data_IF_589838750919
#
_entry.id   IF_589838750919
#
_cell.length_a   1.000
_cell.length_b   1.000
_cell.length_c   1.000
_cell.angle_alpha   90.00
_cell.angle_beta   90.00
_cell.angle_gamma   90.00
#
_symmetry.space_group_name_H-M   'P 1'
#
loop_
_entity.id
_entity.type
_entity.pdbx_description
1 polymer ?
#
# COMPACT_ATOMS: atom_id res chain seq x y z
N UNK A 1 -8.01 14.98 -7.16
CA UNK A 1 -9.47 14.12 -7.45
C UNK A 1 -10.77 14.54 -7.09
N UNK A 2 -10.49 14.85 -5.44
CA UNK A 2 -10.91 15.11 -4.47
C UNK A 2 -12.49 16.55 -5.06
N UNK A 3 -11.64 17.38 -5.59
CA UNK A 3 -12.55 18.71 -5.86
C UNK A 3 -13.40 18.31 -7.48
N UNK A 4 -13.20 16.74 -7.48
CA UNK A 4 -13.92 16.63 -9.39
C UNK A 4 -15.40 15.83 -8.81
N UNK A 5 -16.20 15.97 -9.23
CA UNK A 5 -17.35 15.24 -8.98
C UNK A 5 -17.28 13.36 -9.32
N UNK A 6 -17.80 12.64 -8.49
CA UNK A 6 -17.25 11.11 -8.41
C UNK A 6 -17.41 10.95 -9.54
N UNK A 7 -18.95 11.18 -10.45
CA UNK A 7 -19.10 10.73 -11.72
C UNK A 7 -17.90 11.24 -12.94
N UNK A 8 -17.47 12.07 -12.75
CA UNK A 8 -16.57 12.42 -13.24
C UNK A 8 -15.10 12.06 -13.74
N UNK A 9 -14.87 11.77 -12.52
CA UNK A 9 -13.40 11.59 -12.13
C UNK A 9 -12.45 10.48 -13.04
N UNK A 10 -13.35 9.61 -13.57
CA UNK A 10 -13.18 8.55 -14.57
C UNK A 10 -12.51 9.14 -15.74
N UNK A 11 -13.86 9.75 -16.20
CA UNK A 11 -13.92 10.87 -17.75
C UNK A 11 -12.38 11.34 -17.65
N UNK A 12 -12.39 12.11 -17.12
CA UNK A 12 -11.17 12.86 -16.84
C UNK A 12 -9.86 12.93 -16.60
N UNK A 13 -10.03 11.79 -16.04
CA UNK A 13 -8.74 10.83 -15.69
C UNK A 13 -8.55 10.28 -17.02
N UNK A 14 -9.27 10.05 -17.79
CA UNK A 14 -8.80 8.96 -18.93
C UNK A 14 -8.43 9.84 -19.71
N UNK A 15 -9.34 10.80 -19.87
CA UNK A 15 -8.89 12.15 -20.61
C UNK A 15 -7.36 12.63 -20.68
N UNK A 16 -6.97 13.00 -19.94
CA UNK A 16 -5.61 13.59 -19.35
C UNK A 16 -4.70 12.46 -19.71
N UNK A 17 -4.65 11.33 -18.78
CA UNK A 17 -3.99 9.45 -19.62
C UNK A 17 -3.62 9.83 -20.43
N UNK A 18 -4.47 10.57 -21.69
CA UNK A 18 -4.49 9.82 -23.28
C UNK A 18 -3.64 10.61 -23.75
N UNK A 19 -4.03 12.38 -23.17
CA UNK A 19 -3.05 13.41 -23.98
C UNK A 19 -1.71 13.06 -23.32
N UNK A 20 -1.38 12.88 -22.01
CA UNK A 20 -0.16 12.82 -21.16
C UNK A 20 0.74 11.56 -22.12
N UNK A 21 -0.09 10.23 -22.67
CA UNK A 21 0.71 9.16 -23.16
C UNK A 21 1.02 9.74 -24.71
N UNK A 22 0.62 10.75 -25.38
CA UNK A 22 0.43 11.05 -26.35
C UNK A 22 1.71 12.15 -26.20
N UNK A 23 1.88 13.14 -26.07
CA UNK A 23 2.65 13.98 -25.56
C UNK A 23 4.12 13.57 -24.76
N UNK A 24 3.87 12.60 -23.99
CA UNK A 24 5.10 11.96 -23.48
C UNK A 24 6.18 11.32 -24.58
N UNK A 25 5.18 10.88 -25.65
CA UNK A 25 6.14 9.77 -27.30
C UNK A 25 7.51 10.41 -27.29
N UNK A 26 8.73 10.04 -27.04
CA UNK A 26 8.83 8.23 -27.28
C UNK A 26 8.97 7.67 -25.95
N UNK A 27 8.88 7.99 -25.03
CA UNK A 27 9.12 8.06 -23.56
C UNK A 27 7.36 7.22 -23.26
N UNK A 28 7.73 6.16 -22.34
CA UNK A 28 6.66 5.55 -21.64
C UNK A 28 6.22 6.53 -20.43
N UNK A 29 5.43 6.77 -19.95
CA UNK A 29 4.62 7.28 -18.72
C UNK A 29 2.82 6.53 -18.28
N UNK A 30 3.09 6.42 -17.12
CA UNK A 30 2.50 5.80 -16.22
C UNK A 30 1.61 7.48 -15.29
N UNK A 31 0.12 6.94 -15.78
CA UNK A 31 -0.44 8.27 -15.27
C UNK A 31 -1.30 7.89 -13.83
N UNK A 32 -0.97 8.75 -12.47
CA UNK A 32 -1.94 8.24 -11.66
C UNK A 32 -3.20 9.37 -10.91
N UNK A 33 -3.90 9.03 -10.64
CA UNK A 33 -5.21 10.29 -9.96
C UNK A 33 -5.16 10.22 -8.63
N UNK A 34 -4.94 11.19 -7.69
CA UNK A 34 -4.22 11.14 -6.37
C UNK A 34 -5.37 11.85 -6.55
N UNK A 35 -5.19 12.15 -4.70
CA UNK A 35 -5.78 13.48 -3.57
C UNK A 35 -5.30 13.31 -2.42
N UNK A 36 -4.74 13.93 -1.52
CA UNK A 36 -4.15 14.25 -0.44
C UNK A 36 -5.05 13.50 0.66
N UNK A 37 -6.39 13.66 0.36
CA UNK A 37 -7.76 13.18 1.21
C UNK A 37 -8.20 11.74 1.45
N UNK A 38 -7.22 11.05 0.43
CA UNK A 38 -7.80 9.83 0.31
C UNK A 38 -6.80 8.32 0.13
N UNK A 39 -6.57 7.46 0.22
CA UNK A 39 -5.78 6.31 0.01
C UNK A 39 -4.83 6.62 -1.68
N UNK A 40 -5.17 7.11 -2.49
CA UNK A 40 -4.87 7.23 -3.76
C UNK A 40 -3.60 7.46 -3.89
N UNK A 41 -2.94 8.53 -3.19
CA UNK A 41 -1.72 8.79 -2.81
C UNK A 41 -0.95 7.76 -2.81
N UNK A 42 -1.44 6.86 -1.45
CA UNK A 42 -0.62 5.73 -1.44
C UNK A 42 -0.23 5.11 -2.58
N UNK A 43 -1.45 4.82 -3.15
CA UNK A 43 -1.25 4.08 -3.94
C UNK A 43 -0.70 4.25 -5.09
N UNK A 44 -0.31 5.77 -5.80
CA UNK A 44 0.80 6.20 -6.28
C UNK A 44 2.25 6.00 -6.11
N UNK A 45 2.47 6.56 -4.75
CA UNK A 45 3.62 6.33 -4.38
C UNK A 45 4.07 4.94 -4.19
N UNK A 46 3.35 4.27 -3.56
CA UNK A 46 3.81 2.71 -3.65
C UNK A 46 4.09 2.07 -4.62
N UNK A 47 3.48 2.11 -5.82
CA UNK A 47 3.64 1.78 -7.03
C UNK A 47 5.32 2.40 -7.56
N UNK A 48 5.58 3.73 -7.12
CA UNK A 48 6.66 4.40 -7.56
C UNK A 48 7.71 3.66 -6.71
N UNK A 49 7.85 3.96 -5.78
CA UNK A 49 8.68 3.01 -4.16
C UNK A 49 8.98 1.37 -5.32
N UNK A 50 7.74 0.73 -5.07
CA UNK A 50 8.16 -0.43 -6.23
C UNK A 50 9.02 -0.92 -6.85
N UNK A 51 9.02 0.47 -8.09
CA UNK A 51 9.53 0.29 -9.29
C UNK A 51 10.87 0.47 -9.02
N UNK A 52 11.70 0.92 -8.16
CA UNK A 52 12.74 1.21 -7.10
C UNK A 52 13.41 0.49 -6.37
N UNK A 53 12.54 -0.35 -5.79
CA UNK A 53 12.92 -1.54 -4.36
C UNK A 53 13.75 -2.52 -5.73
N UNK A 54 15.11 -2.89 -5.22
CA UNK A 54 16.09 -3.89 -5.80
C UNK A 54 15.30 -5.38 -5.44
N UNK A 55 15.65 -6.38 -6.32
CA UNK A 55 15.17 -7.71 -5.88
C UNK A 55 14.39 -7.82 -5.58
N UNK A 56 13.06 -7.16 -6.03
CA UNK A 56 11.87 -7.38 -5.56
C UNK A 56 10.94 -8.58 -5.25
N UNK A 57 11.54 -9.40 -6.65
CA UNK A 57 11.21 -10.88 -6.79
C UNK A 57 11.83 -11.71 -6.27
N UNK A 58 13.06 -11.39 -5.29
CA UNK A 58 13.77 -12.57 -4.23
C UNK A 58 12.98 -12.54 -2.59
N UNK A 59 12.47 -10.77 -2.46
CA UNK A 59 11.74 -10.42 -1.40
C UNK A 59 9.98 -10.88 -1.52
N UNK A 60 9.40 -11.28 -2.48
CA UNK A 60 8.23 -12.03 -3.11
C UNK A 60 8.06 -13.38 -2.60
N UNK A 61 9.13 -14.01 -3.10
CA UNK A 61 9.84 -15.51 -3.26
C UNK A 61 9.83 -15.32 -1.47
N UNK A 62 10.68 -15.18 -0.94
CA UNK A 62 10.92 -14.91 0.52
C UNK A 62 9.66 -14.84 1.30
N UNK A 63 8.50 -14.18 0.96
CA UNK A 63 7.67 -14.17 1.55
C UNK A 63 6.54 -14.94 1.77
N UNK A 64 6.43 -15.21 0.26
CA UNK A 64 5.82 -16.48 -0.08
C UNK A 64 5.82 -17.95 1.03
N UNK A 65 7.50 -18.30 0.58
CA UNK A 65 7.58 -19.12 2.37
C UNK A 65 7.19 -18.92 2.83
N UNK A 66 7.15 -17.83 3.93
CA UNK A 66 6.94 -17.78 4.90
C UNK A 66 6.00 -17.67 4.91
N UNK A 67 4.54 -17.47 4.23
CA UNK A 67 3.16 -17.22 4.55
C UNK A 67 2.71 -18.66 3.93
N UNK A 68 3.62 -19.89 3.45
CA UNK A 68 3.26 -21.01 3.78
C UNK A 68 3.85 -21.95 4.30
N UNK A 69 4.88 -21.60 5.33
CA UNK A 69 5.04 -22.19 6.54
C UNK A 69 4.43 -21.96 8.00
N UNK A 70 3.64 -20.27 8.12
CA UNK A 70 2.31 -19.64 9.03
C UNK A 70 0.84 -19.87 8.74
N UNK A 71 1.05 -20.40 7.62
CA UNK A 71 -0.66 -21.08 7.29
C UNK A 71 -1.18 -19.42 6.90
N UNK A 72 -0.54 -18.80 6.83
CA UNK A 72 -1.34 -16.90 6.52
C UNK A 72 -2.16 -16.92 5.22
N UNK A 73 -3.37 -16.01 5.32
CA UNK A 73 -4.23 -15.62 4.11
C UNK A 73 -3.60 -14.57 3.22
N UNK A 74 -2.88 -13.71 4.02
CA UNK A 74 -1.89 -12.35 3.19
C UNK A 74 -1.11 -11.89 4.37
N UNK A 75 -0.18 -11.82 3.80
CA UNK A 75 1.00 -10.70 4.36
C UNK A 75 1.85 -9.82 3.73
N UNK A 76 1.43 -8.61 4.18
CA UNK A 76 2.28 -7.29 4.12
C UNK A 76 3.51 -6.65 4.30
N UNK A 77 4.37 -5.91 3.92
CA UNK A 77 5.36 -5.73 4.23
C UNK A 77 5.60 -4.10 4.26
N UNK A 78 5.83 -3.26 4.73
CA UNK A 78 5.84 -1.99 4.90
C UNK A 78 7.45 -1.24 5.33
N UNK A 79 7.35 -0.37 4.50
CA UNK A 79 8.43 0.71 5.19
C UNK A 79 8.00 0.95 6.43
N UNK A 80 8.96 1.51 6.92
CA UNK A 80 8.70 2.02 8.81
C UNK A 80 8.67 3.60 8.71
N UNK A 81 8.43 3.94 7.79
CA UNK A 81 8.34 5.47 8.03
C UNK A 81 7.14 5.87 7.53
N UNK A 82 7.57 5.38 6.47
CA UNK A 82 5.88 5.72 5.24
C UNK A 82 5.22 5.55 5.48
N UNK A 83 5.38 3.90 5.73
CA UNK A 83 4.30 2.78 5.93
C UNK A 83 3.65 2.40 4.33
N UNK A 84 4.08 2.86 3.56
CA UNK A 84 4.24 2.27 1.74
C UNK A 84 4.48 0.72 2.04
N UNK A 85 3.82 0.10 1.12
CA UNK A 85 4.19 -1.45 0.84
C UNK A 85 5.18 -1.51 -0.06
N UNK A 86 5.88 -2.39 0.28
CA UNK A 86 7.08 -2.78 -0.30
C UNK A 86 6.80 -4.05 -1.32
N UNK A 87 6.08 -5.22 -0.48
CA UNK A 87 6.04 -6.42 -0.96
C UNK A 87 4.61 -7.28 -0.43
N UNK A 88 4.07 -8.21 -0.78
CA UNK A 88 3.19 -8.57 0.03
C UNK A 88 2.57 -10.24 -0.73
N UNK A 89 2.48 -11.05 0.03
CA UNK A 89 1.60 -12.34 -0.27
C UNK A 89 0.75 -12.55 -0.20
N UNK A 90 -0.24 -13.10 -1.32
CA UNK A 90 -1.97 -13.20 -1.07
C UNK A 90 -2.26 -14.59 -1.14
N UNK A 91 -2.38 -15.33 -0.49
CA UNK A 91 -2.76 -16.99 -0.62
C UNK A 91 -4.43 -16.86 -0.60
N UNK A 92 -5.30 -15.98 -0.31
CA UNK A 92 -6.46 -15.57 -0.14
C UNK A 92 -7.49 -14.93 -1.02
N UNK A 93 -7.82 -14.71 -2.21
CA UNK A 93 -8.45 -13.69 -2.90
C UNK A 93 -9.13 -12.65 -2.16
N UNK A 94 -8.80 -11.66 -2.07
CA UNK A 94 -9.29 -10.77 -1.36
C UNK A 94 -10.55 -9.51 -2.22
N UNK A 95 -11.73 -9.30 -1.83
CA UNK A 95 -12.95 -8.39 -2.78
C UNK A 95 -12.52 -7.23 -2.79
N UNK A 96 -11.57 -6.85 -2.21
CA UNK A 96 -10.76 -5.08 -2.09
C UNK A 96 -9.63 -5.02 -2.44
N UNK A 97 -9.07 -4.39 -4.06
CA UNK A 97 -8.16 -4.13 -4.84
C UNK A 97 -7.50 -3.34 -4.47
N UNK A 98 -7.84 -2.06 -3.61
CA UNK A 98 -7.29 -1.02 -2.95
C UNK A 98 -7.34 -1.09 -1.56
N UNK A 99 -7.04 -2.70 -0.76
CA UNK A 99 -6.70 -2.76 0.48
C UNK A 99 -5.52 -2.20 1.25
N UNK A 100 -4.18 -2.57 0.27
CA UNK A 100 -3.32 -2.14 0.40
C UNK A 100 -3.00 -0.97 1.03
N UNK A 101 -3.29 -0.24 -0.06
CA UNK A 101 -3.30 1.51 0.19
C UNK A 101 -4.08 2.27 1.38
N UNK A 102 -5.42 1.54 1.42
CA UNK A 102 -6.29 1.56 2.84
C UNK A 102 -5.65 1.39 3.77
N UNK A 103 -4.85 0.48 4.05
CA UNK A 103 -4.25 -0.07 5.54
C UNK A 103 -2.83 0.91 5.65
N UNK A 104 -2.68 1.14 4.99
CA UNK A 104 -1.22 2.36 4.63
C UNK A 104 -1.95 3.58 5.52
N UNK A 105 -2.74 3.64 4.91
CA UNK A 105 -3.33 5.21 5.43
C UNK A 105 -3.63 5.06 6.97
N UNK A 106 -4.54 4.08 7.36
CA UNK A 106 -5.26 3.87 8.32
C UNK A 106 -4.21 3.77 9.27
N UNK A 107 -2.87 2.55 9.34
CA UNK A 107 -2.03 2.69 9.79
C UNK A 107 -1.31 4.42 10.30
N UNK A 108 -0.87 4.71 9.33
CA UNK A 108 -0.07 6.02 8.96
C UNK A 108 -0.61 7.21 9.79
N UNK A 109 -2.09 7.20 9.87
CA UNK A 109 -2.70 8.09 10.35
C UNK A 109 -2.95 7.89 12.03
N UNK A 110 -2.98 6.63 12.50
CA UNK A 110 -2.91 6.20 14.00
C UNK A 110 -1.28 5.97 14.22
N UNK A 111 -0.24 6.27 13.69
CA UNK A 111 0.83 6.24 13.92
C UNK A 111 1.10 7.83 14.42
N UNK A 112 0.69 8.92 13.51
CA UNK A 112 0.46 10.38 13.87
C UNK A 112 -0.25 10.31 14.88
N UNK A 113 -1.43 9.96 15.47
CA UNK A 113 -1.86 10.05 16.44
C UNK A 113 -1.07 9.68 17.28
N UNK A 114 -0.34 8.25 17.66
CA UNK A 114 0.53 7.70 18.48
C UNK A 114 1.56 9.58 19.20
N UNK A 115 2.26 9.52 17.79
CA UNK A 115 3.08 10.50 17.79
C UNK A 115 2.51 12.08 18.39
N UNK A 116 1.30 12.02 18.16
CA UNK A 116 0.87 13.35 18.47
C UNK A 116 0.97 13.32 20.67
N UNK A 117 0.45 12.14 21.23
CA UNK A 117 0.86 11.49 22.18
C UNK A 117 2.29 11.05 23.03
N UNK A 118 3.11 11.29 21.66
CA UNK A 118 4.96 11.28 22.94
C UNK A 118 5.20 10.10 23.03
N UNK A 119 4.20 9.10 22.26
CA UNK A 119 4.40 7.39 22.08
C UNK A 119 4.97 7.31 20.86
N UNK A 120 5.74 6.43 20.81
CA UNK A 120 5.57 5.48 19.32
C UNK A 120 4.74 4.22 19.47
N UNK A 121 4.45 4.07 18.29
CA UNK A 121 3.62 2.94 17.91
C UNK A 121 4.31 1.50 17.70
N UNK A 122 4.63 -0.10 18.18
CA UNK A 122 5.02 -0.43 18.66
C UNK A 122 4.81 -1.57 17.72
N UNK A 123 3.26 -2.08 18.13
CA UNK A 123 2.79 -2.97 17.32
C UNK A 123 1.28 -3.18 17.51
N UNK A 124 0.23 -3.86 16.64
CA UNK A 124 -1.06 -3.81 17.20
C UNK A 124 -1.56 -5.37 16.57
N UNK A 125 -2.65 -5.90 17.45
CA UNK A 125 -3.58 -7.21 16.94
C UNK A 125 -4.47 -6.80 17.01
N UNK A 126 -5.43 -7.16 16.11
CA UNK A 126 -6.99 -6.96 16.31
C UNK A 126 -7.53 -8.57 15.32
N UNK A 127 -8.23 -8.98 16.20
CA UNK A 127 -9.03 -10.11 16.11
C UNK A 127 -10.88 -10.00 16.21
N UNK A 128 -11.47 -10.84 14.77
CA UNK A 128 -12.67 -11.01 15.31
C UNK A 128 -13.03 -12.57 14.85
N UNK A 129 -14.16 -12.84 14.64
CA UNK A 129 -14.41 -14.31 14.30
C UNK A 129 -14.49 -14.91 13.14
N UNK A 130 -13.92 -13.67 12.40
CA UNK A 130 -13.42 -14.62 10.85
C UNK A 130 -12.06 -14.33 10.63
N UNK A 131 -10.97 -13.52 11.48
CA UNK A 131 -9.68 -13.28 10.86
C UNK A 131 -8.99 -12.93 12.28
N UNK A 132 -7.65 -13.00 12.51
CA UNK A 132 -6.56 -12.48 13.31
C UNK A 132 -5.47 -11.58 12.26
N UNK A 133 -5.52 -10.74 12.83
CA UNK A 133 -3.97 -9.61 12.35
C UNK A 133 -3.18 -9.07 12.85
N UNK A 134 -1.90 -9.29 12.69
CA UNK A 134 -0.78 -8.66 13.73
C UNK A 134 -0.03 -7.70 13.00
N UNK A 135 0.42 -6.89 13.31
CA UNK A 135 0.85 -5.68 12.88
C UNK A 135 1.84 -5.59 13.97
N UNK A 136 3.85 -5.91 13.39
CA UNK A 136 4.93 -6.00 14.22
C UNK A 136 6.32 -5.34 13.46
N UNK A 137 7.09 -5.08 13.98
CA UNK A 137 8.16 -4.26 13.42
C UNK A 137 8.86 -5.60 12.88
N UNK A 138 9.14 -5.61 12.08
CA UNK A 138 9.93 -7.39 11.60
C UNK A 138 11.85 -6.81 11.29
N UNK A 139 11.71 -5.74 10.85
CA UNK A 139 13.79 -5.26 10.55
C UNK A 139 13.55 -3.99 11.04
N UNK A 140 14.66 -3.24 11.13
CA UNK A 140 14.91 -1.81 11.48
C UNK A 140 14.45 -1.44 10.99
N UNK A 141 13.51 -1.51 9.74
CA UNK A 141 13.15 -0.51 8.31
C UNK A 141 11.99 -0.65 8.03
N UNK A 142 11.39 -2.14 8.92
CA UNK A 142 10.12 -2.74 8.21
C UNK A 142 9.07 -2.87 8.98
N UNK A 143 7.74 -3.07 8.61
CA UNK A 143 6.77 -3.15 9.83
C UNK A 143 5.96 -4.79 8.93
N UNK A 144 5.72 -5.78 9.36
CA UNK A 144 5.07 -6.83 8.97
C UNK A 144 3.60 -6.89 9.25
N UNK A 145 2.58 -7.07 8.44
CA UNK A 145 1.27 -7.40 8.81
C UNK A 145 1.34 -9.23 8.39
N UNK A 146 0.75 -9.80 9.41
CA UNK A 146 0.18 -11.57 8.86
C UNK A 146 -1.87 -10.96 9.40
#
# INVERSE_FOLDING_TARGET
>A
MDLISEEMRTTIFTERENILQDLSKPLQCSCFRTSIYDETLYRAWSQIVYQLVPNVKGLEKTLENFAEIIDADEILLFEKATFLVISHCTRKEHRDSHRFEKISDIIKQFKLSCSKLAAAFQSMEVRNSTFACFIELCTPNTYVMV
#
